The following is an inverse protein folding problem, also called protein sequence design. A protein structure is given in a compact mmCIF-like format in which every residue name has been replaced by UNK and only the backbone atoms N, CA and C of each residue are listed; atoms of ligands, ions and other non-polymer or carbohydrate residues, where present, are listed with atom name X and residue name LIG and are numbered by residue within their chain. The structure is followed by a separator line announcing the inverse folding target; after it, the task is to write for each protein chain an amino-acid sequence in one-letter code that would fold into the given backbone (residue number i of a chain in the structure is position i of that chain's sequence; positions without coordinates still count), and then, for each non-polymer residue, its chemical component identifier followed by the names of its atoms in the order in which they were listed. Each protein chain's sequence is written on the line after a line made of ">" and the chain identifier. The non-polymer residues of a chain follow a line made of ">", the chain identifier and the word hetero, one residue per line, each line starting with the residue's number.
data_IF_678205463899
#
_entry.id   IF_678205463899
#
_cell.length_a   1.000
_cell.length_b   1.000
_cell.length_c   1.000
_cell.angle_alpha   90.00
_cell.angle_beta   90.00
_cell.angle_gamma   90.00
#
_symmetry.space_group_name_H-M   'P 1'
#
loop_
_entity.id
_entity.type
_entity.pdbx_description
1 polymer ?
#
# COMPACT_ATOMS: atom_id res chain seq x y z
N UNK A 1 24.25 -19.65 2.78
CA UNK A 1 24.06 -19.36 2.54
C UNK A 1 22.78 -18.96 2.65
N UNK A 2 22.59 -18.92 2.15
CA UNK A 2 22.09 -17.98 2.35
C UNK A 2 21.46 -17.12 1.11
N UNK A 3 20.92 -18.49 0.49
CA UNK A 3 20.13 -17.75 -0.71
C UNK A 3 18.89 -17.35 -0.75
N UNK A 4 18.26 -16.82 0.33
CA UNK A 4 17.31 -15.88 0.41
C UNK A 4 17.02 -15.08 0.26
N UNK A 5 18.10 -14.39 -0.53
CA UNK A 5 18.28 -12.95 -0.38
C UNK A 5 17.01 -12.02 -0.90
N UNK A 6 16.11 -10.54 -0.44
CA UNK A 6 15.22 -10.28 -1.40
C UNK A 6 15.86 -9.31 -2.08
N UNK A 7 15.11 -9.00 -3.01
CA UNK A 7 15.56 -7.20 -3.10
C UNK A 7 14.41 -6.50 -3.93
N UNK A 8 14.76 -5.36 -4.15
CA UNK A 8 13.51 -4.72 -3.96
C UNK A 8 13.54 -3.73 -5.22
N UNK A 9 12.05 -3.64 -5.79
CA UNK A 9 11.77 -2.91 -7.51
C UNK A 9 10.99 -2.47 -7.37
N UNK A 10 10.45 -1.69 -8.07
CA UNK A 10 9.55 -0.97 -8.63
C UNK A 10 8.62 -2.08 -9.78
N UNK A 11 7.12 -1.57 -9.55
CA UNK A 11 6.58 -2.93 -10.13
C UNK A 11 5.13 -2.42 -10.31
N UNK A 12 4.61 -1.66 -11.79
CA UNK A 12 3.35 -1.38 -12.51
C UNK A 12 2.04 -2.27 -12.49
N UNK A 13 1.34 -1.94 -11.70
CA UNK A 13 0.06 -2.36 -11.78
C UNK A 13 -0.70 -2.44 -13.38
N UNK A 14 -0.89 -3.63 -13.56
CA UNK A 14 -1.39 -3.97 -15.03
C UNK A 14 -2.68 -4.07 -14.78
N UNK A 15 -3.44 -4.91 -14.33
CA UNK A 15 -4.75 -5.21 -13.88
C UNK A 15 -5.02 -4.98 -12.44
N UNK A 16 -6.34 -5.41 -12.55
CA UNK A 16 -7.04 -5.71 -10.99
C UNK A 16 -7.90 -6.41 -11.27
N UNK A 17 -7.50 -7.79 -10.80
CA UNK A 17 -8.48 -9.09 -10.66
C UNK A 17 -9.63 -9.56 -9.62
N UNK A 18 -9.49 -8.08 -8.86
CA UNK A 18 -11.03 -8.29 -7.84
C UNK A 18 -10.11 -9.27 -6.57
N UNK A 19 -10.86 -9.41 -5.39
CA UNK A 19 -10.76 -10.37 -4.35
C UNK A 19 -11.39 -11.21 -4.14
N UNK A 20 -10.44 -12.27 -3.34
CA UNK A 20 -11.58 -13.44 -3.36
C UNK A 20 -11.82 -13.45 -1.28
N UNK A 21 -11.15 -12.65 -0.66
CA UNK A 21 -11.37 -12.91 0.73
C UNK A 21 -11.40 -11.38 1.42
N UNK A 22 -12.81 -10.95 2.39
CA UNK A 22 -12.51 -9.96 2.83
C UNK A 22 -12.96 -9.86 4.38
N UNK A 23 -11.72 -8.83 5.44
CA UNK A 23 -12.28 -8.84 6.58
C UNK A 23 -11.85 -7.54 7.58
N UNK A 24 -12.43 -7.14 8.56
CA UNK A 24 -12.36 -6.06 9.52
C UNK A 24 -10.77 -5.89 10.09
N UNK A 25 -9.84 -4.75 10.19
CA UNK A 25 -9.18 -4.40 10.90
C UNK A 25 -9.55 -3.28 11.41
N UNK A 26 -10.84 -3.36 13.16
CA UNK A 26 -10.48 -2.00 13.59
C UNK A 26 -11.68 -1.49 12.82
N UNK A 27 -11.87 -0.10 12.35
CA UNK A 27 -12.80 0.29 11.40
C UNK A 27 -12.44 0.25 10.01
N UNK A 28 -11.11 -0.75 9.52
CA UNK A 28 -10.89 -0.29 8.42
C UNK A 28 -11.33 -2.00 7.47
N UNK A 29 -11.90 -1.69 6.51
CA UNK A 29 -12.33 -3.10 5.71
C UNK A 29 -11.33 -3.06 5.13
N UNK A 30 -10.87 -4.70 4.93
CA UNK A 30 -9.34 -4.75 4.32
C UNK A 30 -10.28 -6.06 3.51
N UNK A 31 -8.99 -6.09 1.98
CA UNK A 31 -9.60 -7.27 0.66
C UNK A 31 -8.25 -7.88 0.90
N UNK A 32 -8.21 -9.05 0.17
CA UNK A 32 -6.80 -9.64 -0.32
C UNK A 32 -7.24 -9.82 -1.77
N UNK A 33 -6.64 -8.97 -2.28
CA UNK A 33 -6.90 -8.29 -3.67
C UNK A 33 -5.84 -8.66 -4.78
N UNK A 34 -5.85 -9.38 -5.44
CA UNK A 34 -5.60 -10.02 -6.49
C UNK A 34 -4.97 -9.18 -7.59
N UNK A 35 -3.54 -8.75 -8.10
CA UNK A 35 -2.73 -8.12 -9.59
C UNK A 35 -2.01 -8.54 -10.14
N UNK A 36 -2.02 -8.25 -11.49
CA UNK A 36 -1.03 -8.47 -12.34
C UNK A 36 -0.35 -7.22 -12.13
N UNK A 37 1.26 -7.75 -12.37
CA UNK A 37 1.99 -6.34 -12.23
C UNK A 37 3.37 -6.57 -12.74
N UNK A 38 4.21 -5.60 -13.59
CA UNK A 38 5.34 -5.73 -14.27
C UNK A 38 5.97 -5.32 -14.06
N UNK A 39 7.11 -6.32 -13.32
CA UNK A 39 7.90 -5.91 -12.35
C UNK A 39 9.47 -5.74 -13.09
N UNK A 40 10.47 -4.28 -12.61
CA UNK A 40 11.11 -3.98 -13.10
C UNK A 40 12.50 -4.02 -12.77
N UNK A 41 13.29 -5.43 -12.52
CA UNK A 41 14.56 -5.59 -11.51
C UNK A 41 15.59 -4.53 -12.18
N UNK A 42 16.75 -4.26 -11.05
CA UNK A 42 17.71 -3.82 -11.43
C UNK A 42 18.56 -4.57 -11.91
N UNK A 43 18.86 -4.18 -13.61
CA UNK A 43 19.77 -5.35 -14.01
C UNK A 43 19.72 -6.74 -14.57
N UNK A 44 17.70 -6.54 -14.69
CA UNK A 44 17.73 -8.18 -15.26
C UNK A 44 16.04 -7.67 -15.89
N UNK A 45 15.88 -8.25 -16.91
CA UNK A 45 14.55 -7.95 -17.50
C UNK A 45 13.39 -7.79 -17.06
N UNK A 46 12.97 -6.87 -17.66
CA UNK A 46 11.02 -7.11 -16.75
C UNK A 46 10.20 -8.24 -16.81
N UNK A 47 9.42 -8.18 -16.21
CA UNK A 47 8.71 -9.43 -16.23
C UNK A 47 7.11 -9.21 -15.88
N UNK A 48 6.06 -10.40 -16.07
CA UNK A 48 4.75 -10.19 -15.29
C UNK A 48 5.03 -11.05 -14.08
N UNK A 49 3.48 -10.75 -13.10
CA UNK A 49 3.46 -11.78 -12.17
C UNK A 49 1.83 -11.76 -12.05
N UNK A 50 1.10 -12.49 -11.12
CA UNK A 50 0.38 -12.51 -10.43
C UNK A 50 0.68 -11.86 -9.22
N UNK A 51 -0.09 -11.17 -8.20
CA UNK A 51 0.72 -10.97 -6.86
C UNK A 51 -0.82 -10.92 -5.88
N UNK A 52 -0.91 -11.05 -4.59
CA UNK A 52 -1.90 -11.16 -4.15
C UNK A 52 -1.31 -9.81 -2.98
N UNK A 53 -2.32 -9.19 -1.94
CA UNK A 53 -2.30 -8.55 -1.11
C UNK A 53 -3.15 -8.13 -0.34
N UNK A 54 -3.13 -7.91 1.10
CA UNK A 54 -3.96 -7.00 1.95
C UNK A 54 -3.83 -5.56 1.57
N UNK A 55 -4.74 -5.65 1.08
CA UNK A 55 -4.71 -3.85 0.88
C UNK A 55 -6.50 -3.13 1.63
N UNK A 56 -6.41 -1.95 1.96
CA UNK A 56 -7.83 -1.50 2.38
C UNK A 56 -8.56 -0.98 1.60
N UNK A 57 -9.92 -1.65 1.43
CA UNK A 57 -11.11 -0.90 0.45
C UNK A 57 -10.94 0.31 -0.26
N UNK A 58 -10.85 1.63 0.81
CA UNK A 58 -10.64 2.88 0.39
C UNK A 58 -9.58 3.38 -0.43
N UNK A 59 -7.99 2.49 0.25
CA UNK A 59 -7.09 2.69 -0.44
C UNK A 59 -6.31 2.33 -1.16
N UNK A 60 -6.71 1.46 -1.92
CA UNK A 60 -5.76 0.27 -2.34
C UNK A 60 -5.28 0.52 -3.66
N UNK A 61 -4.03 -0.03 -4.10
CA UNK A 61 -3.07 -0.13 -5.52
C UNK A 61 -4.48 0.21 -6.65
N UNK A 62 -4.49 0.69 -7.81
CA UNK A 62 -5.22 1.03 -8.71
C UNK A 62 -3.89 0.50 -10.08
N UNK A 63 -5.29 0.76 -11.26
CA UNK A 63 -4.01 0.19 -12.69
C UNK A 63 -3.48 1.38 -12.77
N UNK A 64 -1.99 1.28 -13.09
CA UNK A 64 -1.07 2.33 -13.65
C UNK A 64 -0.02 2.79 -12.46
N UNK A 65 -0.80 2.14 -10.84
CA UNK A 65 0.09 3.00 -10.06
C UNK A 65 1.59 1.84 -9.75
N UNK A 66 2.69 2.43 -9.34
CA UNK A 66 4.00 2.14 -9.13
C UNK A 66 4.38 1.75 -7.62
N UNK A 67 4.24 0.60 -7.36
CA UNK A 67 4.77 0.24 -5.95
C UNK A 67 5.74 -0.54 -6.16
N UNK A 68 6.58 -0.70 -5.03
CA UNK A 68 7.41 -1.30 -4.79
C UNK A 68 7.15 -2.67 -4.72
N UNK A 69 8.12 -3.69 -4.79
CA UNK A 69 7.69 -5.26 -4.77
C UNK A 69 9.14 -5.99 -3.92
N UNK A 70 8.90 -6.64 -2.93
CA UNK A 70 9.84 -7.82 -2.71
C UNK A 70 10.13 -8.20 -4.12
N UNK A 71 11.02 -9.41 -4.29
CA UNK A 71 11.39 -10.29 -4.93
C UNK A 71 12.73 -11.22 -4.83
N UNK A 72 12.55 -12.34 -5.13
CA UNK A 72 13.87 -13.39 -5.21
C UNK A 72 14.59 -13.12 -6.44
N UNK A 73 15.79 -12.99 -6.65
CA UNK A 73 16.16 -12.21 -7.62
C UNK A 73 16.42 -13.86 -8.58
N UNK A 74 16.20 -13.86 -9.80
CA UNK A 74 16.12 -15.02 -10.41
C UNK A 74 14.71 -15.90 -10.70
N UNK A 75 13.55 -15.15 -10.08
CA UNK A 75 12.29 -16.45 -9.65
C UNK A 75 11.41 -15.07 -9.94
N UNK A 76 10.81 -15.44 -11.09
CA UNK A 76 9.28 -14.91 -11.25
C UNK A 76 8.07 -15.01 -10.49
N UNK A 77 8.23 -16.14 -9.41
CA UNK A 77 6.74 -16.81 -8.52
C UNK A 77 6.77 -15.88 -7.09
N UNK A 78 8.09 -15.74 -6.90
CA UNK A 78 8.01 -14.78 -5.24
C UNK A 78 8.17 -13.11 -5.37
N UNK A 79 6.90 -12.86 -5.31
CA UNK A 79 7.18 -11.45 -5.82
C UNK A 79 5.81 -11.12 -4.72
N UNK A 80 6.15 -10.06 -3.82
CA UNK A 80 4.89 -9.61 -3.07
C UNK A 80 5.00 -7.92 -2.94
N UNK A 81 3.84 -7.11 -2.90
CA UNK A 81 3.84 -5.76 -2.53
C UNK A 81 3.58 -5.28 -1.43
N UNK A 82 4.62 -4.08 -1.69
CA UNK A 82 5.14 -3.75 -0.54
C UNK A 82 4.04 -2.44 0.08
N UNK A 83 3.62 -2.95 1.07
CA UNK A 83 2.27 -2.22 1.28
C UNK A 83 2.38 -1.05 2.11
N UNK A 84 3.17 -1.89 3.62
CA UNK A 84 3.91 -1.80 4.94
C UNK A 84 4.77 -0.62 4.30
N UNK A 85 4.82 0.91 4.73
CA UNK A 85 5.40 2.09 4.75
C UNK A 85 5.15 2.67 3.99
N UNK A 86 3.89 2.13 2.76
CA UNK A 86 3.80 3.51 1.56
C UNK A 86 2.58 4.32 2.33
N UNK A 87 2.71 5.47 2.16
CA UNK A 87 1.78 6.50 2.55
C UNK A 87 0.42 6.47 1.61
N UNK A 88 0.52 6.00 0.76
CA UNK A 88 -0.76 5.80 -0.22
C UNK A 88 -1.78 4.54 0.09
N UNK A 89 -1.12 3.88 1.03
CA UNK A 89 -1.90 2.35 1.07
C UNK A 89 -1.66 1.67 2.13
N UNK A 90 -0.80 2.06 2.70
CA UNK A 90 -0.75 1.70 4.60
C UNK A 90 -1.65 2.26 5.27
N UNK A 91 -2.88 1.38 5.57
CA UNK A 91 -3.84 1.67 6.42
C UNK A 91 -3.72 1.82 7.62
N UNK A 92 -2.54 1.74 8.31
CA UNK A 92 -2.09 2.02 9.69
C UNK A 92 -1.48 3.75 9.33
N UNK A 93 -0.94 3.82 8.37
CA UNK A 93 -0.43 4.94 8.53
C UNK A 93 -1.48 6.16 7.82
N UNK A 94 -2.45 5.98 7.08
CA UNK A 94 -3.27 6.54 6.90
C UNK A 94 -4.05 6.95 8.00
N UNK A 95 -4.80 6.19 8.90
CA UNK A 95 -5.28 6.34 10.22
C UNK A 95 -4.01 7.31 11.25
N UNK A 96 -3.25 6.52 11.30
CA UNK A 96 -2.32 7.37 12.02
C UNK A 96 -2.40 9.26 11.63
N UNK A 97 -2.35 9.17 10.32
CA UNK A 97 -2.23 10.52 9.95
C UNK A 97 -3.62 11.44 10.07
N UNK A 98 -5.13 10.92 9.86
CA UNK A 98 -6.51 11.01 10.14
C UNK A 98 -6.09 11.57 11.22
N UNK A 99 -5.69 10.79 12.66
CA UNK A 99 -5.77 11.30 13.83
C UNK A 99 -5.05 12.21 14.10
N UNK A 100 -3.89 12.50 14.19
CA UNK A 100 -3.20 13.62 14.13
C UNK A 100 -3.64 14.94 13.43
N UNK A 101 -3.63 14.55 12.22
CA UNK A 101 -4.79 15.98 11.75
C UNK A 101 -6.12 16.14 12.12
N UNK A 102 -6.76 15.70 12.54
CA UNK A 102 -8.15 15.44 13.31
C UNK A 102 -7.46 16.69 14.69
N UNK A 103 -6.40 16.17 15.57
CA UNK A 103 -6.44 16.09 17.10
C UNK A 103 -5.29 18.13 16.83
N UNK A 104 -4.46 18.14 15.85
CA UNK A 104 -4.28 19.78 15.16
C UNK A 104 -5.42 20.53 15.04
N UNK A 105 -6.35 19.71 14.41
CA UNK A 105 -7.83 20.75 14.39
C UNK A 105 -8.03 21.18 15.53
N UNK A 106 -8.68 19.97 15.83
CA UNK A 106 -9.14 20.45 17.42
C UNK A 106 -8.56 21.28 18.26
N UNK A 107 -7.08 21.14 18.65
CA UNK A 107 -6.33 21.78 19.62
C UNK A 107 -6.39 23.35 18.71
N UNK A 108 -6.29 23.76 17.63
CA UNK A 108 -6.37 24.71 16.76
C UNK A 108 -8.01 25.69 17.68
N UNK A 109 -8.61 24.69 17.19
CA UNK A 109 -10.25 25.20 17.14
C UNK A 109 -9.90 25.50 19.06
N UNK A 110 -9.33 24.81 19.67
CA UNK A 110 -9.87 24.89 21.36
C UNK A 110 -8.83 26.37 21.62
N UNK A 111 -7.66 26.33 21.09
CA UNK A 111 -7.14 27.49 21.11
C UNK A 111 -6.99 28.92 19.91
N UNK A 112 -7.96 28.72 19.26
CA UNK A 112 -8.27 29.67 18.31
C UNK A 112 -9.16 30.93 18.68
N UNK A 113 -8.83 31.79 17.71
CA UNK A 113 -9.01 33.27 17.88
C UNK A 113 -10.59 33.10 18.61
N UNK A 114 -10.64 34.21 19.61
CA UNK A 114 -11.56 34.61 20.33
C UNK A 114 -12.39 36.06 19.52
N UNK A 115 -12.28 36.31 18.70
CA UNK A 115 -12.74 36.97 17.72
C UNK A 115 -13.33 36.30 16.84
N UNK A 116 -13.71 35.23 16.89
CA UNK A 116 -14.84 34.48 15.85
C UNK A 116 -16.03 34.54 17.31
N UNK A 117 -16.63 35.69 16.63
CA UNK A 117 -18.52 36.25 17.51
C UNK A 117 -19.27 35.15 16.63
N UNK A 118 -20.40 34.77 17.79
CA UNK A 118 -21.68 34.20 17.24
C UNK A 118 -22.56 35.36 16.37
#
# INVERSE_FOLDING_TARGET
>A
MFGHAHAVAPAKVLADEGYGLAENSGSVALQHQKYIVEVHPEGEAPFRTEVTAWVSWMNRPEVGDVLNVNYRPGSTSHVELIIEGDPRYDWRLIAAKQQDDAEAKRKALLEGSPAETL
#
